data_IF_707443298790
#
_entry.id   IF_707443298790
#
_cell.length_a   1.000
_cell.length_b   1.000
_cell.length_c   1.000
_cell.angle_alpha   90.00
_cell.angle_beta   90.00
_cell.angle_gamma   90.00
#
_symmetry.space_group_name_H-M   'P 1'
#
loop_
_entity.id
_entity.type
_entity.pdbx_description
1 polymer ?
#
# COMPACT_ATOMS: atom_id res chain seq x y z
N UNK A 1 -4.11 5.43 -1.66
CA UNK A 1 -3.65 6.35 -1.86
C UNK A 1 -3.18 6.76 -3.25
N UNK A 2 -3.11 7.71 -4.29
CA UNK A 2 -3.36 8.61 -5.65
C UNK A 2 -2.29 9.53 -5.25
N UNK A 3 -1.49 9.85 -6.81
CA UNK A 3 -0.23 10.03 -6.60
C UNK A 3 -0.42 10.99 -8.02
N UNK A 4 -0.57 12.39 -8.03
CA UNK A 4 -0.13 12.84 -9.77
C UNK A 4 1.26 13.49 -9.93
N UNK A 5 2.12 13.01 -10.49
CA UNK A 5 3.39 13.23 -10.79
C UNK A 5 3.66 14.17 -11.67
N UNK A 6 4.85 14.97 -11.98
CA UNK A 6 5.30 15.25 -13.25
C UNK A 6 6.45 13.64 -14.04
N UNK A 7 6.66 13.85 -15.22
CA UNK A 7 7.18 12.42 -15.22
C UNK A 7 8.39 12.24 -15.22
N UNK A 8 9.51 13.15 -14.42
CA UNK A 8 10.92 13.07 -14.14
C UNK A 8 10.43 12.54 -12.75
N UNK A 9 9.38 12.99 -11.50
CA UNK A 9 9.31 12.84 -10.20
C UNK A 9 8.75 11.09 -10.16
N UNK A 10 8.19 10.53 -11.15
CA UNK A 10 6.95 9.65 -10.93
C UNK A 10 7.94 7.97 -10.26
N UNK A 11 9.03 7.61 -11.00
CA UNK A 11 10.13 7.11 -10.07
C UNK A 11 10.06 7.13 -8.72
N UNK A 12 10.58 8.14 -8.41
CA UNK A 12 10.76 8.29 -7.24
C UNK A 12 9.37 8.60 -5.93
N UNK A 13 8.03 8.98 -6.74
CA UNK A 13 6.83 8.92 -6.06
C UNK A 13 6.72 8.26 -5.92
N UNK A 14 7.05 6.42 -6.78
CA UNK A 14 6.34 5.15 -6.53
C UNK A 14 7.37 4.48 -5.17
N UNK A 15 8.29 4.85 -4.93
CA UNK A 15 9.29 4.66 -3.90
C UNK A 15 8.99 5.15 -2.54
N UNK A 16 8.39 6.53 -2.67
CA UNK A 16 7.69 7.68 -1.63
C UNK A 16 6.38 6.43 -1.04
N UNK A 17 5.26 6.09 -2.43
CA UNK A 17 4.28 5.53 -2.04
C UNK A 17 4.57 4.32 -1.63
N UNK A 18 5.52 3.26 -2.19
CA UNK A 18 5.74 2.32 -1.34
C UNK A 18 6.21 2.06 0.00
N UNK A 19 6.85 2.91 0.52
CA UNK A 19 7.40 3.11 1.62
C UNK A 19 6.10 3.51 2.71
N UNK A 20 5.36 4.62 2.14
CA UNK A 20 4.27 4.65 2.65
C UNK A 20 3.43 3.86 3.01
N UNK A 21 2.98 2.65 2.25
CA UNK A 21 2.55 1.36 2.66
C UNK A 21 3.09 0.58 3.61
N UNK A 22 4.26 0.41 3.77
CA UNK A 22 5.36 -0.05 4.24
C UNK A 22 5.55 0.15 5.58
N UNK A 23 5.24 1.45 6.01
CA UNK A 23 5.42 2.52 7.46
C UNK A 23 3.73 2.18 8.29
N UNK A 24 2.76 1.97 7.33
CA UNK A 24 1.92 1.05 8.14
C UNK A 24 1.79 -0.32 8.80
N UNK A 25 2.22 -1.16 7.92
CA UNK A 25 2.70 -2.39 8.28
C UNK A 25 4.39 -2.16 9.85
N UNK A 26 4.85 -1.01 9.52
CA UNK A 26 5.90 -1.46 10.84
C UNK A 26 5.43 -0.36 11.62
N UNK A 27 4.16 0.23 11.61
CA UNK A 27 3.73 0.75 13.09
C UNK A 27 3.01 0.26 13.37
N UNK A 28 2.18 -0.87 13.10
CA UNK A 28 0.91 -2.38 12.92
C UNK A 28 2.27 -3.46 13.78
N UNK A 29 3.56 -3.52 13.57
CA UNK A 29 4.36 -4.25 13.96
C UNK A 29 4.27 -5.60 12.99
N UNK A 30 3.97 -5.80 12.23
CA UNK A 30 3.32 -6.53 11.01
C UNK A 30 4.34 -7.27 10.34
N UNK A 31 5.10 -8.28 10.28
CA UNK A 31 6.10 -8.66 9.70
C UNK A 31 6.19 -8.81 8.08
N UNK A 32 6.81 -8.24 7.03
CA UNK A 32 6.05 -7.95 5.65
C UNK A 32 7.64 -8.17 4.91
N UNK A 33 7.16 -8.20 3.34
CA UNK A 33 8.14 -8.33 2.45
C UNK A 33 7.70 -7.53 1.01
N UNK A 34 8.48 -6.74 0.52
CA UNK A 34 8.51 -5.90 -1.12
C UNK A 34 9.36 -6.83 -1.89
N UNK A 35 8.13 -6.77 -2.88
CA UNK A 35 8.44 -7.87 -3.81
C UNK A 35 8.07 -6.90 -5.40
N UNK A 36 9.19 -6.74 -6.63
CA UNK A 36 8.88 -5.88 -7.73
C UNK A 36 7.77 -7.44 -9.17
N UNK A 37 6.93 -6.83 -9.01
CA UNK A 37 6.33 -7.74 -10.01
C UNK A 37 7.00 -7.83 -10.84
N UNK A 38 7.23 -9.10 -12.22
CA UNK A 38 7.72 -9.65 -13.45
C UNK A 38 6.79 -8.81 -14.48
N UNK A 39 7.31 -9.18 -15.54
CA UNK A 39 6.38 -8.47 -16.73
C UNK A 39 4.75 -9.00 -17.01
N UNK A 40 5.13 -10.35 -16.77
CA UNK A 40 3.33 -11.69 -16.95
C UNK A 40 2.56 -11.51 -15.80
N UNK A 41 3.11 -10.25 -14.76
CA UNK A 41 2.11 -10.42 -13.49
C UNK A 41 1.53 -8.89 -13.18
N UNK A 42 2.26 -7.81 -14.07
CA UNK A 42 1.86 -6.06 -14.10
C UNK A 42 0.11 -6.88 -14.51
N UNK A 43 -0.14 -5.59 -13.44
CA UNK A 43 -1.72 -4.93 -14.19
C UNK A 43 -1.67 -4.12 -15.08
N UNK A 44 -2.86 -4.13 -16.02
CA UNK A 44 -2.99 -3.54 -17.11
C UNK A 44 -2.83 -2.22 -17.35
N UNK A 45 -2.80 -0.75 -16.24
CA UNK A 45 -2.47 0.04 -16.40
C UNK A 45 -1.05 0.47 -15.90
N UNK A 46 0.18 -0.55 -15.24
CA UNK A 46 0.82 -0.33 -14.88
C UNK A 46 2.01 -0.68 -15.41
N UNK A 47 2.77 0.19 -16.07
CA UNK A 47 4.62 0.14 -16.24
C UNK A 47 5.52 -0.21 -15.05
N UNK A 48 4.51 -0.28 -13.52
CA UNK A 48 6.01 -0.82 -12.74
C UNK A 48 5.08 -0.92 -11.46
N UNK A 49 4.78 -1.92 -10.51
CA UNK A 49 4.49 -2.29 -9.09
C UNK A 49 5.33 -3.04 -8.73
N UNK A 50 5.14 -2.72 -7.37
CA UNK A 50 5.92 -2.95 -5.90
C UNK A 50 4.28 -3.72 -5.15
N UNK A 51 4.50 -5.18 -5.10
CA UNK A 51 3.78 -5.48 -4.03
C UNK A 51 4.65 -5.68 -2.29
N UNK A 52 3.56 -5.01 -1.40
CA UNK A 52 4.05 -5.57 -0.25
C UNK A 52 3.04 -6.71 0.18
N UNK A 53 3.73 -7.53 0.74
CA UNK A 53 3.19 -9.13 1.11
C UNK A 53 3.15 -9.07 2.95
N UNK A 54 2.39 -9.49 3.64
CA UNK A 54 2.62 -9.62 4.78
C UNK A 54 2.21 -11.04 5.55
N UNK A 55 2.93 -11.18 6.08
CA UNK A 55 3.07 -12.60 6.68
C UNK A 55 2.10 -13.04 7.35
N UNK A 56 0.78 -13.95 7.03
CA UNK A 56 0.03 -14.92 7.50
C UNK A 56 0.54 -16.34 8.01
N UNK A 57 0.32 -16.22 9.33
CA UNK A 57 0.26 -17.68 10.01
C UNK A 57 -0.53 -18.98 9.40
N UNK A 58 -1.38 -18.84 9.19
CA UNK A 58 -2.67 -19.90 8.65
C UNK A 58 -2.55 -20.40 7.33
N UNK A 59 -1.62 -19.09 6.40
CA UNK A 59 -0.99 -19.57 5.12
C UNK A 59 0.55 -19.93 5.46
N UNK A 60 1.37 -19.70 6.38
CA UNK A 60 2.56 -20.12 6.73
C UNK A 60 3.25 -19.71 5.26
N UNK A 61 2.69 -18.46 5.23
CA UNK A 61 3.46 -17.83 3.89
C UNK A 61 3.04 -16.04 3.80
N UNK A 62 4.05 -15.33 3.16
CA UNK A 62 3.12 -13.75 2.57
C UNK A 62 2.49 -13.97 2.09
N UNK A 63 1.54 -12.62 1.83
CA UNK A 63 0.53 -12.68 1.09
C UNK A 63 0.44 -11.19 0.97
N UNK A 64 -0.12 -10.31 -0.54
CA UNK A 64 -0.29 -9.52 -0.81
C UNK A 64 -1.37 -8.94 0.13
N UNK A 65 -1.16 -7.49 0.89
CA UNK A 65 -1.39 -6.65 1.26
C UNK A 65 -1.44 -5.23 0.93
N UNK A 66 -0.77 -4.67 0.01
CA UNK A 66 -0.52 -3.34 -1.27
C UNK A 66 0.17 -3.79 -2.25
N UNK A 67 -0.55 -3.19 -3.42
CA UNK A 67 -0.52 -2.93 -4.75
C UNK A 67 0.18 -1.70 -4.93
N UNK A 68 1.36 -1.24 -5.13
CA UNK A 68 1.73 0.26 -5.45
C UNK A 68 2.54 0.22 -6.68
N UNK A 69 1.42 1.47 -7.55
CA UNK A 69 2.35 1.03 -9.08
C UNK A 69 2.28 2.86 -9.86
N UNK A 70 3.47 2.73 -10.61
CA UNK A 70 3.50 3.45 -11.46
C UNK A 70 2.88 3.40 -12.67
N UNK A 71 1.46 4.50 -13.25
CA UNK A 71 1.12 3.82 -14.51
C UNK A 71 1.91 4.98 -15.57
N UNK A 72 2.36 5.63 -15.54
CA UNK A 72 2.94 6.64 -16.42
C UNK A 72 2.26 7.34 -16.55
N UNK A 73 2.55 7.64 -18.34
CA UNK A 73 0.88 8.53 -18.52
C UNK A 73 -0.30 7.87 -19.28
N UNK A 74 -0.03 6.42 -19.03
CA UNK A 74 -1.21 5.49 -19.34
C UNK A 74 -2.53 5.78 -19.06
N UNK A 75 -2.73 6.45 -18.19
CA UNK A 75 -4.32 6.62 -17.40
C UNK A 75 -4.42 8.12 -17.59
N UNK A 76 -3.44 9.12 -17.45
CA UNK A 76 -3.31 10.47 -18.27
C UNK A 76 -3.66 10.80 -19.07
N UNK A 77 -3.58 9.77 -20.44
CA UNK A 77 -3.87 9.96 -22.07
C UNK A 77 -5.08 9.67 -21.96
N UNK A 78 -5.64 8.63 -21.26
CA UNK A 78 -7.15 7.96 -21.76
C UNK A 78 -8.24 8.76 -20.95
N UNK A 79 -7.69 9.36 -19.95
CA UNK A 79 -8.42 10.42 -19.22
C UNK A 79 -8.33 11.62 -19.50
N UNK A 80 -7.35 12.66 -19.98
CA UNK A 80 -7.12 13.67 -20.71
C UNK A 80 -6.02 14.86 -19.40
N UNK A 81 -5.03 13.68 -18.88
CA UNK A 81 -4.53 14.62 -17.51
C UNK A 81 -3.58 15.15 -17.98
N UNK A 82 -3.79 16.46 -18.15
CA UNK A 82 -2.24 17.24 -18.15
C UNK A 82 -1.92 18.39 -17.34
N UNK A 83 -0.82 18.54 -17.08
CA UNK A 83 0.26 19.57 -16.32
C UNK A 83 0.15 20.92 -17.25
N UNK A 84 0.54 22.45 -16.89
CA UNK A 84 1.19 23.07 -17.87
C UNK A 84 2.66 23.35 -17.07
N UNK A 85 3.96 23.74 -17.46
CA UNK A 85 4.91 23.48 -17.03
C UNK A 85 5.23 25.09 -16.83
N UNK A 86 5.66 25.72 -15.95
CA UNK A 86 6.07 27.20 -15.82
C UNK A 86 7.29 27.42 -16.95
N UNK A 87 8.30 26.82 -16.77
CA UNK A 87 9.00 26.90 -17.79
C UNK A 87 9.32 26.40 -19.43
N UNK A 88 8.50 25.91 -19.79
CA UNK A 88 8.42 25.68 -21.02
C UNK A 88 6.68 26.26 -21.04
N UNK A 89 6.43 27.37 -21.45
CA UNK A 89 5.28 28.24 -21.65
C UNK A 89 4.70 27.58 -22.84
N UNK A 90 5.15 27.28 -23.73
CA UNK A 90 4.60 26.39 -25.11
C UNK A 90 4.13 25.12 -24.61
N UNK A 91 3.13 24.58 -24.30
CA UNK A 91 2.25 23.51 -24.16
C UNK A 91 1.83 23.19 -23.28
N UNK A 92 1.10 22.20 -22.69
CA UNK A 92 0.62 21.47 -21.64
C UNK A 92 1.00 19.92 -22.11
N UNK A 93 1.59 19.05 -21.22
CA UNK A 93 2.31 18.01 -20.85
C UNK A 93 1.31 16.59 -20.38
N UNK A 94 1.60 15.64 -20.16
CA UNK A 94 0.83 14.47 -19.85
C UNK A 94 0.98 14.02 -18.37
N UNK A 95 0.84 14.43 -17.25
CA UNK A 95 0.97 13.77 -15.65
C UNK A 95 1.31 12.36 -16.02
N UNK A 96 2.10 11.88 -15.29
CA UNK A 96 1.71 10.61 -14.60
C UNK A 96 1.31 10.31 -13.44
N UNK A 97 0.60 9.35 -13.54
CA UNK A 97 -0.12 8.65 -12.11
C UNK A 97 0.00 7.52 -11.63
N UNK A 98 0.06 7.58 -10.13
CA UNK A 98 0.44 6.19 -9.41
C UNK A 98 -0.92 6.28 -8.28
N UNK A 99 -1.25 4.91 -8.53
CA UNK A 99 -1.65 4.58 -7.08
C UNK A 99 -1.35 3.22 -6.25
N UNK A 100 -1.90 3.12 -4.75
CA UNK A 100 -1.00 2.22 -3.88
C UNK A 100 -2.30 2.16 -3.22
N UNK A 101 -2.21 1.00 -2.20
CA UNK A 101 -3.25 0.59 -1.16
C UNK A 101 -2.25 0.93 -0.05
N UNK A 102 -2.80 1.48 1.05
CA UNK A 102 -2.24 2.16 2.46
C UNK A 102 -3.05 2.11 3.42
N UNK A 103 -3.58 0.47 4.01
CA UNK A 103 -3.90 -0.65 3.17
C UNK A 103 -5.17 -1.10 3.44
N UNK A 104 -5.78 -2.38 2.60
CA UNK A 104 -6.87 -3.08 2.68
C UNK A 104 -7.57 -3.42 3.67
N UNK A 105 -8.32 -2.57 4.50
CA UNK A 105 -8.40 -2.85 6.02
C UNK A 105 -9.09 -4.37 6.37
N UNK A 106 -9.50 -4.91 5.45
CA UNK A 106 -9.84 -6.55 6.19
C UNK A 106 -8.61 -7.20 5.90
N UNK A 107 -7.83 -7.22 4.76
CA UNK A 107 -6.56 -8.10 4.83
C UNK A 107 -5.57 -8.24 6.00
N UNK A 108 -5.74 -6.57 6.29
CA UNK A 108 -4.71 -5.95 7.95
C UNK A 108 -5.39 -6.52 9.01
N UNK A 109 -6.52 -6.60 9.02
CA UNK A 109 -7.56 -7.15 10.02
C UNK A 109 -7.04 -8.34 10.33
N UNK A 110 -7.22 -9.70 9.36
CA UNK A 110 -6.83 -10.27 9.27
C UNK A 110 -5.47 -11.15 9.82
N UNK A 111 -4.49 -10.19 9.14
CA UNK A 111 -3.19 -10.09 10.08
C UNK A 111 -2.61 -9.96 10.90
N UNK A 112 -3.43 -8.98 11.39
CA UNK A 112 -3.67 -8.25 12.76
C UNK A 112 -4.32 -9.96 14.20
N UNK A 113 -5.25 -9.73 13.31
CA UNK A 113 -6.34 -11.29 13.80
C UNK A 113 -5.22 -12.52 14.41
N UNK A 114 -4.23 -13.20 13.36
CA UNK A 114 -3.07 -14.15 13.17
C UNK A 114 -2.38 -13.83 13.99
N UNK A 115 -1.45 -12.73 13.90
CA UNK A 115 -0.09 -12.26 14.43
C UNK A 115 0.11 -12.12 15.81
N UNK A 116 -1.23 -11.27 16.42
CA UNK A 116 -1.04 -10.89 17.72
C UNK A 116 -2.28 -11.87 18.42
N UNK A 117 -2.38 -13.00 18.13
CA UNK A 117 -3.42 -14.31 18.95
C UNK A 117 -2.55 -14.55 20.34
N UNK A 118 -3.32 -14.95 21.07
CA UNK A 118 -2.78 -15.79 22.22
C UNK A 118 -3.21 -17.10 22.45
N UNK A 119 -2.55 -17.93 23.42
CA UNK A 119 -2.64 -19.06 23.25
C UNK A 119 -4.57 -19.53 24.00
N UNK A 120 -4.52 -18.59 24.82
CA UNK A 120 -6.10 -18.63 25.58
C UNK A 120 -7.35 -17.93 24.39
N UNK A 121 -6.91 -17.83 23.20
CA UNK A 121 -7.91 -16.85 22.19
C UNK A 121 -8.12 -16.17 22.03
N UNK A 122 -7.75 -14.80 22.92
CA UNK A 122 -8.15 -13.65 22.93
C UNK A 122 -6.77 -13.31 21.60
N UNK A 123 -6.90 -11.47 21.71
CA UNK A 123 -6.24 -11.39 20.58
C UNK A 123 -5.18 -9.95 21.09
N UNK A 124 -4.25 -9.95 21.61
CA UNK A 124 -3.23 -8.38 21.76
C UNK A 124 -3.32 -7.21 20.33
N UNK A 125 -4.24 -6.02 20.94
CA UNK A 125 -4.72 -5.13 20.15
C UNK A 125 -2.87 -4.10 20.22
N UNK A 126 -2.97 -3.92 18.75
CA UNK A 126 -1.13 -3.26 18.62
C UNK A 126 -1.21 -2.04 19.06
N UNK A 127 -0.05 -1.25 19.80
CA UNK A 127 -0.04 -0.33 20.54
C UNK A 127 -0.97 0.83 19.57
N UNK A 128 -0.18 0.90 18.29
CA UNK A 128 -0.45 1.83 17.57
C UNK A 128 -2.27 2.15 17.30
N UNK A 129 -3.16 1.12 17.56
CA UNK A 129 -4.19 0.77 17.46
C UNK A 129 -5.50 1.34 18.70
N UNK A 130 -4.54 1.12 19.78
CA UNK A 130 -5.19 1.38 21.24
C UNK A 130 -5.78 2.60 20.96
N UNK A 131 -5.42 3.76 21.35
CA UNK A 131 -5.89 4.92 21.01
C UNK A 131 -7.73 5.01 20.41
N UNK A 132 -7.53 4.62 19.29
CA UNK A 132 -8.54 4.36 18.24
C UNK A 132 -9.69 3.02 19.12
N UNK A 133 -9.24 2.69 19.71
CA UNK A 133 -9.96 1.82 20.65
C UNK A 133 -10.30 1.92 22.27
N UNK A 134 -10.33 3.08 22.42
CA UNK A 134 -10.47 3.44 23.75
C UNK A 134 -9.61 3.36 24.80
N UNK A 135 -8.62 2.93 24.16
CA UNK A 135 -7.53 2.27 25.09
C UNK A 135 -7.52 1.04 25.25
N UNK A 136 -8.23 0.27 24.81
CA UNK A 136 -8.83 -1.31 24.98
C UNK A 136 -7.01 -1.96 24.39
N UNK A 137 -6.83 -2.63 25.28
CA UNK A 137 -5.39 -3.68 24.46
C UNK A 137 -5.48 -5.10 24.40
N UNK A 138 -7.01 -5.74 24.59
CA UNK A 138 -6.94 -6.60 24.42
C UNK A 138 -8.34 -7.03 24.09
N UNK A 139 -8.26 -8.21 22.92
CA UNK A 139 -9.82 -8.05 22.62
C UNK A 139 -10.03 -9.44 22.86
N UNK A 140 -11.23 -9.65 23.71
CA UNK A 140 -12.05 -10.72 24.26
C UNK A 140 -12.87 -12.01 23.58
N UNK A 141 -12.64 -13.52 23.51
CA UNK A 141 -13.88 -14.36 23.55
C UNK A 141 -15.24 -13.50 23.99
N UNK A 142 -16.45 -13.89 22.84
CA UNK A 142 -17.85 -13.54 23.72
C UNK A 142 -17.78 -14.62 24.36
N UNK A 143 -18.50 -14.14 25.44
CA UNK A 143 -18.88 -15.60 26.52
C UNK A 143 -20.20 -16.53 25.57
#
# INVERSE_FOLDING_TARGET
>A
MVKFAKPEESDEELESMTAEAEYLLQQLGLPYRVISLCTGDLGFSARQTYDVEVWLPSYNAYKEISSCSNCGDFQARRANIKYRDPENFKGSRYLHTLNGSGLPAGRTMAAILENYQNADGTITIPEVLRPYMGGLEKIEPVA
#
